data_IF_959306250977
#
_entry.id   IF_959306250977
#
_cell.length_a   1.000
_cell.length_b   1.000
_cell.length_c   1.000
_cell.angle_alpha   90.00
_cell.angle_beta   90.00
_cell.angle_gamma   90.00
#
_symmetry.space_group_name_H-M   'P 1'
#
loop_
_entity.id
_entity.type
_entity.pdbx_description
1 polymer ?
#
# COMPACT_ATOMS: atom_id res chain seq x y z
N UNK A 1 -27.94 -7.44 0.26
CA UNK A 1 -26.90 -7.16 0.84
C UNK A 1 -25.68 -8.69 0.88
N UNK A 2 -26.44 -9.44 -0.28
CA UNK A 2 -24.93 -11.06 -0.62
C UNK A 2 -24.52 -10.22 -1.65
N UNK A 3 -24.32 -9.33 -2.48
CA UNK A 3 -23.31 -9.06 -3.56
C UNK A 3 -22.00 -8.41 -3.37
N UNK A 4 -22.22 -8.05 -2.16
CA UNK A 4 -20.39 -7.53 -1.92
C UNK A 4 -19.54 -8.51 -1.23
N UNK A 5 -19.89 -10.28 -1.27
CA UNK A 5 -19.21 -10.85 -0.66
C UNK A 5 -18.29 -12.10 -1.98
N UNK A 6 -19.31 -11.59 -3.10
CA UNK A 6 -18.40 -12.92 -3.90
C UNK A 6 -17.47 -11.54 -4.38
N UNK A 7 -17.57 -10.49 -4.72
CA UNK A 7 -16.45 -9.30 -5.03
C UNK A 7 -15.64 -9.00 -4.50
N UNK A 8 -15.25 -9.62 -3.21
CA UNK A 8 -14.38 -9.83 -2.16
C UNK A 8 -13.36 -11.19 -2.13
N UNK A 9 -14.24 -11.82 -2.25
CA UNK A 9 -13.73 -13.25 -2.73
C UNK A 9 -12.35 -13.52 -4.05
N UNK A 10 -13.71 -12.83 -5.39
CA UNK A 10 -12.39 -12.64 -6.37
C UNK A 10 -11.66 -11.64 -6.79
N UNK A 11 -11.94 -10.52 -5.19
CA UNK A 11 -10.63 -9.53 -5.42
C UNK A 11 -9.22 -10.33 -4.44
N UNK A 12 -9.80 -11.14 -4.06
CA UNK A 12 -8.28 -12.28 -3.19
C UNK A 12 -8.69 -13.09 -4.15
N UNK A 13 -8.38 -13.96 -4.63
CA UNK A 13 -8.30 -14.80 -5.24
C UNK A 13 -6.97 -13.86 -6.39
N UNK A 14 -7.55 -12.86 -7.42
CA UNK A 14 -6.91 -12.12 -8.00
C UNK A 14 -5.24 -11.45 -7.10
N UNK A 15 -5.54 -11.55 -6.08
CA UNK A 15 -4.34 -10.67 -5.15
C UNK A 15 -3.44 -11.88 -5.03
N UNK A 16 -4.00 -13.23 -5.07
CA UNK A 16 -3.28 -14.20 -4.34
C UNK A 16 -2.91 -15.00 -5.94
N UNK A 17 -3.44 -15.03 -7.44
CA UNK A 17 -2.66 -15.30 -8.71
C UNK A 17 -1.48 -13.84 -8.72
N UNK A 18 -2.02 -12.65 -8.58
CA UNK A 18 -0.92 -11.81 -8.84
C UNK A 18 0.21 -11.44 -7.64
N UNK A 19 -0.08 -11.80 -6.38
CA UNK A 19 1.55 -12.46 -5.56
C UNK A 19 2.11 -13.32 -6.27
N UNK A 20 1.47 -14.45 -6.40
CA UNK A 20 2.54 -15.94 -7.19
C UNK A 20 2.95 -15.19 -8.50
N UNK A 21 2.69 -14.39 -9.42
CA UNK A 21 3.32 -14.15 -10.74
C UNK A 21 4.27 -13.26 -9.89
N UNK A 22 4.23 -12.07 -9.49
CA UNK A 22 5.10 -11.63 -8.78
C UNK A 22 6.91 -12.71 -8.15
N UNK A 23 6.15 -13.43 -7.41
CA UNK A 23 7.07 -14.55 -7.30
C UNK A 23 7.98 -14.85 -8.14
N UNK A 24 7.29 -15.21 -8.91
CA UNK A 24 7.52 -16.18 -10.13
C UNK A 24 8.64 -15.42 -11.09
N UNK A 25 8.12 -14.23 -11.07
CA UNK A 25 9.12 -13.35 -11.72
C UNK A 25 10.22 -12.84 -11.29
N UNK A 26 10.05 -12.82 -9.68
CA UNK A 26 11.76 -12.51 -8.61
C UNK A 26 12.43 -13.74 -8.63
N UNK A 27 11.87 -15.01 -8.90
CA UNK A 27 12.59 -16.47 -9.31
C UNK A 27 13.26 -15.54 -10.57
N UNK A 28 12.92 -15.53 -11.74
CA UNK A 28 12.93 -15.94 -13.40
C UNK A 28 14.28 -14.66 -13.15
N UNK A 29 14.26 -13.39 -12.06
CA UNK A 29 14.88 -12.32 -12.37
C UNK A 29 16.53 -12.40 -11.45
N UNK A 30 16.29 -13.33 -10.76
CA UNK A 30 17.58 -13.92 -9.73
C UNK A 30 18.52 -14.97 -10.25
N UNK A 31 17.50 -15.79 -11.24
CA UNK A 31 17.97 -16.35 -12.02
C UNK A 31 19.02 -16.13 -13.16
N UNK A 32 18.12 -15.01 -13.98
CA UNK A 32 18.46 -14.76 -15.14
C UNK A 32 19.89 -13.70 -14.80
N UNK A 33 19.75 -13.06 -13.25
CA UNK A 33 21.12 -12.20 -12.79
C UNK A 33 22.53 -13.33 -12.23
N UNK A 34 21.97 -14.48 -11.68
CA UNK A 34 23.19 -15.57 -11.81
C UNK A 34 23.81 -15.66 -13.09
N UNK A 35 22.92 -16.30 -14.27
CA UNK A 35 23.39 -16.72 -15.86
C UNK A 35 24.26 -15.18 -16.23
N UNK A 36 23.73 -14.09 -15.97
CA UNK A 36 24.66 -12.91 -16.57
C UNK A 36 26.20 -12.90 -15.69
N UNK A 37 25.91 -13.07 -14.75
CA UNK A 37 27.38 -13.14 -13.46
C UNK A 37 28.34 -14.39 -14.14
N UNK A 38 27.48 -15.88 -14.48
CA UNK A 38 28.44 -16.93 -15.13
C UNK A 38 29.22 -16.05 -16.46
N UNK A 39 28.12 -15.69 -17.48
CA UNK A 39 28.56 -15.43 -18.29
C UNK A 39 30.14 -14.42 -18.25
N UNK A 40 29.90 -13.07 -17.53
CA UNK A 40 31.07 -12.24 -17.08
C UNK A 40 32.25 -12.97 -16.22
N UNK A 41 32.48 -14.06 -15.68
CA UNK A 41 33.27 -14.44 -14.94
C UNK A 41 33.72 -15.66 -16.18
N UNK A 42 33.26 -16.26 -16.96
CA UNK A 42 33.48 -16.91 -18.48
C UNK A 42 34.40 -16.19 -19.29
N UNK A 43 33.79 -14.69 -19.15
CA UNK A 43 34.83 -13.33 -20.51
C UNK A 43 36.11 -13.34 -19.42
N UNK A 44 35.49 -13.16 -18.26
CA UNK A 44 37.25 -12.87 -17.34
C UNK A 44 37.67 -13.98 -17.69
N UNK A 45 37.85 -15.27 -17.47
CA UNK A 45 38.77 -16.11 -17.87
C UNK A 45 38.71 -16.20 -18.96
N UNK A 46 38.42 -16.22 -20.30
CA UNK A 46 38.99 -16.05 -21.37
C UNK A 46 39.78 -14.91 -21.94
N UNK A 47 39.33 -13.88 -21.36
CA UNK A 47 40.52 -12.92 -21.20
C UNK A 47 41.89 -13.08 -20.83
N UNK A 48 42.11 -13.58 -19.72
CA UNK A 48 43.10 -14.05 -18.53
C UNK A 48 43.54 -15.34 -19.30
N UNK A 49 43.15 -16.12 -19.98
CA UNK A 49 43.32 -17.45 -20.81
C UNK A 49 44.10 -16.39 -22.31
N UNK A 50 43.21 -15.64 -22.80
CA UNK A 50 44.04 -14.99 -24.03
C UNK A 50 45.44 -14.08 -23.60
N UNK A 51 45.52 -13.22 -22.17
CA UNK A 51 46.47 -12.93 -22.22
C UNK A 51 47.58 -13.42 -21.60
N UNK A 52 47.74 -14.93 -21.31
CA UNK A 52 48.80 -15.99 -21.08
C UNK A 52 48.98 -16.56 -22.05
N UNK A 53 47.96 -16.59 -22.93
CA UNK A 53 48.85 -16.87 -24.50
C UNK A 53 49.49 -15.78 -25.51
N UNK A 54 49.21 -14.70 -25.45
CA UNK A 54 50.13 -13.62 -25.99
C UNK A 54 51.18 -13.65 -25.11
N UNK A 55 51.48 -13.69 -23.62
CA UNK A 55 53.13 -13.92 -23.27
C UNK A 55 53.58 -15.22 -23.18
N UNK A 56 53.32 -16.44 -23.86
CA UNK A 56 53.67 -17.31 -24.06
C UNK A 56 54.39 -17.03 -25.43
N UNK A 57 53.46 -16.71 -26.50
CA UNK A 57 53.99 -15.75 -27.76
C UNK A 57 55.06 -14.84 -27.75
N UNK A 58 54.99 -13.97 -26.88
CA UNK A 58 55.93 -13.14 -26.47
C UNK A 58 57.34 -13.65 -26.21
N UNK A 59 57.26 -14.49 -25.44
CA UNK A 59 58.61 -15.36 -24.51
C UNK A 59 58.86 -16.37 -26.10
N UNK A 60 58.23 -16.59 -27.28
CA UNK A 60 58.53 -17.68 -28.10
C UNK A 60 59.20 -16.73 -29.20
N UNK A 61 58.84 -15.43 -29.24
CA UNK A 61 59.32 -14.43 -30.52
C UNK A 61 60.56 -13.73 -30.02
N UNK A 62 61.55 -13.81 -29.15
CA UNK A 62 62.98 -13.78 -28.57
C UNK A 62 63.66 -14.53 -29.41
N UNK A 63 63.64 -15.41 -30.25
CA UNK A 63 64.31 -15.68 -30.90
C UNK A 63 64.04 -15.79 -32.82
N UNK A 64 63.52 -14.63 -33.15
CA UNK A 64 63.87 -14.47 -34.24
C UNK A 64 64.03 -12.84 -34.94
N UNK A 65 65.07 -12.35 -34.15
CA UNK A 65 65.63 -11.14 -34.45
C UNK A 65 66.52 -11.24 -36.46
N UNK A 66 65.49 -10.91 -37.24
CA UNK A 66 66.30 -10.89 -38.74
C UNK A 66 64.77 -10.32 -39.49
N UNK A 67 64.97 -9.15 -39.07
CA UNK A 67 64.29 -7.88 -41.25
C UNK A 67 63.43 -6.78 -40.70
N UNK A 68 64.21 -5.70 -40.34
CA UNK A 68 64.23 -4.60 -40.93
C UNK A 68 64.60 -4.38 -42.06
N UNK A 69 63.75 -3.95 -42.75
CA UNK A 69 64.32 -3.67 -44.54
C UNK A 69 65.25 -2.23 -44.45
N UNK A 70 66.44 -2.47 -45.34
CA UNK A 70 67.64 -1.07 -45.37
C UNK A 70 66.73 -0.46 -46.29
N UNK A 71 66.82 0.71 -46.23
CA UNK A 71 66.91 2.10 -47.04
C UNK A 71 67.85 2.35 -48.65
N UNK A 72 67.01 2.61 -49.04
CA UNK A 72 67.19 2.84 -50.40
C UNK A 72 68.82 3.99 -50.19
N UNK A 73 69.70 3.30 -50.93
CA UNK A 73 70.81 4.07 -51.99
C UNK A 73 71.28 3.92 -52.77
N UNK A 74 71.16 4.53 -53.95
CA UNK A 74 71.53 4.77 -55.15
C UNK A 74 72.95 5.06 -54.56
N UNK A 75 73.95 4.07 -55.54
CA UNK A 75 75.40 4.22 -56.09
C UNK A 75 75.74 3.50 -57.38
N UNK A 76 76.60 4.32 -57.96
CA UNK A 76 76.49 3.86 -59.06
C UNK A 76 77.91 2.87 -59.23
N UNK A 77 78.37 2.01 -60.02
CA UNK A 77 79.85 1.38 -60.33
C UNK A 77 79.62 0.73 -61.83
N UNK A 78 80.14 1.60 -62.23
CA UNK A 78 81.18 1.81 -63.53
C UNK A 78 81.71 0.19 -63.74
N UNK A 79 81.31 -0.41 -64.57
CA UNK A 79 82.63 -1.16 -65.86
C UNK A 79 83.90 -1.79 -65.05
N UNK A 80 84.29 -2.86 -65.26
CA UNK A 80 84.84 -2.67 -67.19
C UNK A 80 84.53 -4.23 -67.92
N UNK A 81 84.14 -3.98 -69.02
CA UNK A 81 84.52 -5.29 -70.54
C UNK A 81 86.06 -5.52 -70.29
N UNK A 82 86.06 -6.38 -70.85
CA UNK A 82 87.16 -6.85 -71.12
C UNK A 82 87.35 -6.90 -72.88
N UNK A 83 87.48 -5.67 -73.85
CA UNK A 83 87.36 -6.17 -75.41
C UNK A 83 88.74 -6.95 -75.42
N UNK A 84 88.92 -7.12 -76.98
CA UNK A 84 88.70 -6.55 -78.30
C UNK A 84 88.94 -7.60 -79.27
N UNK A 85 89.37 -8.83 -79.37
CA UNK A 85 89.45 -9.43 -80.08
C UNK A 85 88.06 -9.51 -80.88
N UNK A 86 86.96 -10.62 -80.15
CA UNK A 86 85.78 -10.86 -80.72
C UNK A 86 85.02 -9.76 -81.20
N UNK A 87 84.91 -9.04 -80.80
CA UNK A 87 84.16 -8.03 -81.12
C UNK A 87 85.36 -7.15 -82.52
N UNK A 88 85.88 -6.65 -82.62
CA UNK A 88 86.39 -6.49 -84.07
C UNK A 88 86.35 -7.77 -84.70
N UNK A 89 86.12 -8.80 -84.58
CA UNK A 89 85.71 -9.97 -85.57
C UNK A 89 84.16 -9.95 -85.58
N UNK A 90 83.10 -9.21 -85.01
CA UNK A 90 81.49 -9.19 -84.93
C UNK A 90 81.34 -7.98 -85.55
N UNK A 91 82.21 -6.95 -85.35
CA UNK A 91 82.06 -5.73 -86.27
C UNK A 91 82.56 -5.72 -88.10
N UNK A 92 83.47 -6.47 -88.02
CA UNK A 92 84.02 -6.60 -89.24
C UNK A 92 82.87 -7.38 -90.22
N UNK A 93 82.21 -8.63 -89.43
CA UNK A 93 81.28 -9.59 -90.19
C UNK A 93 79.84 -8.87 -90.21
N UNK A 94 79.64 -7.97 -88.99
CA UNK A 94 78.11 -7.09 -89.30
C UNK A 94 78.38 -6.42 -90.12
N UNK A 95 79.52 -5.76 -90.89
CA UNK A 95 79.76 -4.53 -92.11
C UNK A 95 79.60 -5.59 -93.35
N UNK A 96 79.40 -6.52 -93.63
CA UNK A 96 78.72 -7.22 -94.70
C UNK A 96 77.60 -7.61 -94.74
N UNK A 97 76.95 -6.67 -96.26
CA UNK A 97 75.60 -7.09 -96.84
C UNK A 97 75.27 -8.46 -96.47
N UNK A 98 74.07 -8.78 -96.18
CA UNK A 98 73.10 -9.93 -95.43
C UNK A 98 73.36 -10.86 -97.15
N UNK A 99 73.07 -10.43 -98.23
CA UNK A 99 73.45 -10.74 -99.71
C UNK A 99 75.10 -11.35 -100.08
N UNK A 100 75.85 -10.58 -99.82
CA UNK A 100 77.19 -10.97 -100.00
C UNK A 100 77.72 -12.24 -98.39
N UNK A 101 77.02 -12.18 -97.52
CA UNK A 101 77.24 -13.13 -96.47
C UNK A 101 76.70 -14.48 -97.34
N UNK A 102 75.21 -14.64 -97.71
CA UNK A 102 74.72 -15.34 -98.45
C UNK A 102 75.67 -16.08 -99.68
N UNK A 103 75.95 -14.86 -100.29
CA UNK A 103 76.94 -15.31 -101.38
C UNK A 103 78.14 -15.62 -101.28
N UNK A 104 78.54 -15.56 -99.94
CA UNK A 104 79.60 -16.49 -99.43
C UNK A 104 79.54 -17.95 -99.12
N UNK A 105 78.41 -18.32 -98.42
CA UNK A 105 77.78 -19.69 -97.99
C UNK A 105 77.26 -20.42 -99.69
N UNK A 106 77.16 -19.44 -100.75
CA UNK A 106 76.77 -20.38 -102.03
C UNK A 106 77.67 -20.63 -102.54
N UNK A 107 79.03 -19.65 -102.37
CA UNK A 107 80.20 -20.64 -103.18
C UNK A 107 81.06 -21.23 -101.90
N UNK A 108 80.37 -21.50 -101.32
CA UNK A 108 81.00 -22.81 -100.49
C UNK A 108 79.82 -24.08 -100.85
N UNK A 109 79.06 -24.11 -100.59
CA UNK A 109 77.87 -24.76 -101.77
C UNK A 109 78.64 -25.77 -102.74
N UNK A 110 79.29 -25.38 -103.36
CA UNK A 110 79.75 -25.81 -104.57
C UNK A 110 80.85 -27.33 -104.09
N UNK A 111 81.69 -26.85 -102.91
CA UNK A 111 82.40 -28.16 -102.75
C UNK A 111 82.06 -28.55 -101.47
N UNK A 112 81.19 -29.61 -102.53
CA UNK A 112 80.67 -30.78 -102.00
C UNK A 112 81.43 -32.05 -101.19
N UNK A 113 82.23 -31.69 -100.84
CA UNK A 113 83.06 -32.82 -99.82
C UNK A 113 84.12 -31.90 -98.84
N UNK A 114 83.68 -31.31 -97.81
CA UNK A 114 84.63 -30.92 -96.72
C UNK A 114 83.51 -31.28 -95.30
N UNK A 115 83.46 -32.36 -94.42
CA UNK A 115 83.04 -32.63 -93.43
C UNK A 115 83.01 -31.33 -92.63
N UNK A 116 83.58 -30.88 -92.48
CA UNK A 116 83.55 -29.22 -91.04
C UNK A 116 82.45 -28.79 -91.70
N UNK A 117 82.13 -28.59 -93.30
CA UNK A 117 80.85 -27.75 -93.59
C UNK A 117 79.95 -28.41 -92.75
N UNK A 118 79.22 -29.79 -92.97
CA UNK A 118 77.81 -30.19 -92.29
C UNK A 118 78.16 -29.87 -90.90
N UNK A 119 78.85 -29.74 -90.18
CA UNK A 119 79.42 -29.84 -88.86
C UNK A 119 79.06 -28.03 -89.01
N UNK A 120 79.38 -27.07 -89.09
CA UNK A 120 79.01 -25.92 -89.49
C UNK A 120 77.23 -25.69 -89.43
N UNK A 121 77.24 -26.12 -90.70
CA UNK A 121 75.64 -25.97 -90.50
C UNK A 121 74.53 -26.97 -89.59
N UNK A 122 75.60 -28.17 -89.30
CA UNK A 122 74.73 -28.26 -88.23
C UNK A 122 74.43 -27.21 -86.58
N UNK A 123 75.75 -27.08 -86.54
CA UNK A 123 75.88 -26.08 -85.80
C UNK A 123 75.01 -25.03 -85.50
N UNK A 124 74.71 -24.21 -86.64
CA UNK A 124 74.26 -22.89 -87.34
C UNK A 124 72.24 -23.74 -86.75
N UNK A 125 72.49 -24.13 -87.18
CA UNK A 125 70.84 -24.99 -86.58
C UNK A 125 70.26 -24.86 -85.15
N UNK A 126 71.24 -25.61 -84.69
CA UNK A 126 71.18 -25.84 -83.52
C UNK A 126 71.26 -24.48 -82.88
N UNK A 127 72.34 -23.64 -82.74
CA UNK A 127 72.40 -22.36 -82.59
C UNK A 127 71.54 -21.52 -82.77
N UNK A 128 70.39 -21.77 -83.70
CA UNK A 128 69.40 -20.93 -84.49
C UNK A 128 67.28 -21.39 -83.33
N UNK A 129 67.96 -22.76 -83.16
CA UNK A 129 66.87 -23.45 -82.03
C UNK A 129 66.97 -22.93 -81.13
N UNK A 130 68.24 -23.31 -80.33
CA UNK A 130 68.47 -22.06 -78.96
C UNK A 130 68.28 -21.21 -79.30
N UNK A 131 68.59 -20.11 -79.85
CA UNK A 131 67.80 -18.90 -80.28
C UNK A 131 66.67 -18.15 -80.04
N UNK A 132 65.89 -19.12 -80.83
CA UNK A 132 64.16 -19.54 -80.66
C UNK A 132 64.32 -19.91 -79.53
N UNK A 133 64.31 -20.86 -78.74
CA UNK A 133 64.21 -21.55 -77.48
C UNK A 133 64.08 -19.98 -76.34
N UNK A 134 65.48 -19.35 -76.61
CA UNK A 134 65.82 -18.54 -75.44
C UNK A 134 64.51 -16.97 -75.49
N UNK A 135 64.55 -16.68 -76.88
CA UNK A 135 62.97 -15.94 -77.32
C UNK A 135 62.32 -16.12 -76.58
N UNK A 136 61.91 -17.65 -76.85
CA UNK A 136 60.28 -17.81 -76.16
C UNK A 136 60.71 -17.78 -74.78
N UNK A 137 61.23 -18.34 -74.00
CA UNK A 137 61.92 -18.08 -72.78
C UNK A 137 62.07 -16.91 -72.13
N UNK A 138 62.24 -15.90 -73.11
CA UNK A 138 62.30 -14.37 -72.81
C UNK A 138 61.04 -13.89 -72.71
N UNK A 139 60.56 -13.87 -73.98
CA UNK A 139 59.08 -13.53 -73.92
C UNK A 139 58.12 -14.46 -73.03
N UNK A 140 58.13 -15.33 -72.37
CA UNK A 140 57.37 -16.31 -71.42
C UNK A 140 57.72 -15.81 -69.97
N UNK A 141 59.35 -15.07 -69.18
CA UNK A 141 59.57 -14.76 -68.48
C UNK A 141 58.81 -13.35 -68.27
N UNK A 142 58.80 -12.32 -69.32
CA UNK A 142 58.30 -10.86 -69.11
C UNK A 142 57.11 -11.26 -69.09
N UNK A 143 55.88 -12.13 -70.05
CA UNK A 143 54.32 -12.18 -69.38
C UNK A 143 54.49 -12.56 -68.62
N UNK A 144 55.03 -13.79 -67.18
CA UNK A 144 55.07 -13.99 -65.87
C UNK A 144 55.49 -12.45 -64.85
N UNK A 145 56.45 -11.91 -65.30
CA UNK A 145 56.74 -10.64 -64.73
C UNK A 145 55.42 -10.09 -65.01
N UNK A 146 55.36 -9.54 -65.72
CA UNK A 146 53.84 -8.48 -65.77
C UNK A 146 52.91 -9.18 -64.93
N UNK A 147 52.55 -10.50 -64.99
CA UNK A 147 51.18 -10.88 -64.31
C UNK A 147 52.19 -10.72 -62.52
N UNK A 148 53.01 -10.41 -62.62
CA UNK A 148 53.23 -10.66 -61.12
C UNK A 148 53.14 -8.86 -60.97
N UNK A 149 53.77 -8.26 -61.24
CA UNK A 149 53.22 -7.07 -61.32
C UNK A 149 52.06 -6.48 -60.79
N UNK A 150 50.63 -6.92 -61.86
CA UNK A 150 49.84 -6.43 -62.07
C UNK A 150 49.51 -7.08 -60.54
N UNK A 151 49.74 -8.42 -59.92
CA UNK A 151 49.56 -9.00 -58.80
C UNK A 151 49.80 -8.13 -57.49
N UNK A 152 51.08 -7.73 -57.99
CA UNK A 152 51.65 -6.89 -56.42
C UNK A 152 50.67 -5.62 -56.71
N UNK A 153 49.88 -4.91 -57.53
CA UNK A 153 49.45 -3.44 -57.66
C UNK A 153 48.15 -3.72 -56.64
N UNK A 154 47.36 -4.76 -57.11
CA UNK A 154 46.32 -5.41 -56.62
C UNK A 154 46.30 -5.32 -55.28
N UNK A 155 47.32 -6.39 -54.75
CA UNK A 155 47.86 -6.58 -53.27
C UNK A 155 48.35 -4.70 -52.41
N UNK A 156 48.78 -4.27 -52.98
CA UNK A 156 49.32 -2.91 -52.29
C UNK A 156 47.96 -2.08 -52.64
N UNK A 157 46.87 -2.30 -53.42
CA UNK A 157 45.87 -1.69 -53.58
C UNK A 157 45.12 -1.62 -52.29
N UNK A 158 44.52 -3.62 -51.94
CA UNK A 158 43.66 -4.03 -50.73
C UNK A 158 44.67 -3.61 -49.34
N UNK A 159 45.92 -3.74 -49.88
CA UNK A 159 47.25 -3.08 -48.20
C UNK A 159 46.51 -1.60 -47.68
N UNK A 160 46.51 -1.08 -48.51
CA UNK A 160 45.91 0.18 -48.52
C UNK A 160 44.75 1.06 -48.22
N UNK A 161 43.16 0.07 -48.42
CA UNK A 161 42.67 -0.09 -48.30
C UNK A 161 41.93 -0.63 -47.30
N UNK A 162 42.63 -1.40 -46.53
CA UNK A 162 42.75 -2.11 -45.24
C UNK A 162 43.37 -1.40 -44.18
N UNK A 163 44.76 -0.76 -44.21
CA UNK A 163 44.76 0.10 -43.66
C UNK A 163 43.66 1.55 -42.97
N UNK A 164 43.33 1.99 -44.38
CA UNK A 164 42.65 2.91 -44.25
C UNK A 164 40.96 2.83 -43.24
N UNK A 165 40.61 1.47 -43.41
CA UNK A 165 39.79 1.08 -42.86
C UNK A 165 39.97 0.37 -41.26
N UNK A 166 41.27 -0.05 -40.90
CA UNK A 166 41.77 0.08 -39.59
C UNK A 166 41.85 1.32 -38.80
N UNK A 167 42.19 2.64 -39.83
CA UNK A 167 42.46 3.89 -38.81
C UNK A 167 41.05 4.29 -38.72
N UNK A 168 39.91 4.07 -39.46
CA UNK A 168 38.32 4.19 -39.28
C UNK A 168 37.66 3.57 -38.24
N UNK A 169 38.31 2.24 -38.11
CA UNK A 169 38.17 1.43 -36.38
C UNK A 169 38.61 1.53 -35.20
N UNK A 170 40.22 2.30 -35.41
CA UNK A 170 40.34 2.65 -34.35
C UNK A 170 39.93 4.24 -33.76
N UNK A 171 39.97 5.41 -34.94
CA UNK A 171 38.60 6.44 -34.56
C UNK A 171 37.48 6.22 -33.85
N UNK A 172 36.72 5.34 -34.19
CA UNK A 172 35.85 4.68 -33.88
C UNK A 172 35.54 4.22 -32.44
N UNK A 173 36.79 3.37 -31.97
CA UNK A 173 36.79 2.91 -30.69
C UNK A 173 37.10 4.03 -29.57
N UNK A 174 37.98 4.75 -30.27
CA UNK A 174 38.12 5.93 -29.93
C UNK A 174 37.24 6.59 -29.05
N UNK A 175 36.42 7.13 -29.90
CA UNK A 175 35.03 8.07 -29.90
C UNK A 175 34.05 6.88 -28.96
N UNK A 176 33.89 5.82 -29.13
CA UNK A 176 32.82 4.71 -28.01
C UNK A 176 34.04 5.43 -26.32
N UNK A 177 35.36 4.87 -26.79
CA UNK A 177 35.59 4.75 -25.36
C UNK A 177 35.22 6.64 -24.24
N UNK A 178 35.87 7.74 -25.45
CA UNK A 178 34.84 8.63 -25.03
C UNK A 178 33.68 8.49 -24.27
N UNK A 179 32.75 7.74 -25.28
CA UNK A 179 31.31 8.20 -24.67
C UNK A 179 31.24 7.26 -23.50
N UNK A 180 31.92 6.04 -23.52
CA UNK A 180 31.62 4.88 -22.78
C UNK A 180 31.97 5.43 -21.10
N UNK A 181 33.42 6.62 -21.09
CA UNK A 181 33.69 7.37 -19.81
C UNK A 181 32.19 8.15 -19.24
N UNK A 182 32.05 8.74 -20.42
CA UNK A 182 31.17 10.00 -19.96
C UNK A 182 29.97 9.15 -19.50
N UNK A 183 29.43 8.12 -19.62
CA UNK A 183 28.37 7.28 -18.86
C UNK A 183 28.62 7.00 -18.31
N UNK A 184 29.93 6.41 -17.91
CA UNK A 184 30.30 5.71 -16.67
C UNK A 184 30.02 7.06 -15.34
N UNK A 185 30.82 8.20 -15.85
CA UNK A 185 31.14 9.26 -14.77
C UNK A 185 29.25 9.97 -14.45
N UNK A 186 28.42 10.04 -15.15
CA UNK A 186 26.93 10.38 -15.18
C UNK A 186 26.58 9.18 -14.15
N UNK A 187 26.85 8.16 -14.48
CA UNK A 187 26.69 7.03 -13.34
C UNK A 187 26.57 7.45 -11.94
N UNK A 188 28.26 7.47 -12.02
CA UNK A 188 28.44 7.96 -10.42
C UNK A 188 27.91 8.82 -10.20
N UNK A 189 28.00 10.02 -10.77
CA UNK A 189 27.56 11.74 -10.14
C UNK A 189 25.79 11.42 -9.79
N UNK A 190 24.71 10.30 -10.77
CA UNK A 190 23.64 9.93 -10.10
C UNK A 190 23.52 9.29 -8.59
N UNK A 191 24.68 8.52 -8.65
CA UNK A 191 24.77 6.83 -7.36
C UNK A 191 24.91 8.15 -6.55
N UNK A 192 25.80 9.30 -5.99
CA UNK A 192 26.68 10.03 -5.34
C UNK A 192 25.04 10.94 -5.26
N UNK A 193 24.94 11.64 -5.87
CA UNK A 193 23.32 12.39 -5.53
C UNK A 193 22.14 11.42 -5.02
N UNK A 194 22.28 10.25 -5.08
CA UNK A 194 20.95 9.05 -4.90
C UNK A 194 21.67 9.12 -2.96
N UNK A 195 22.73 9.02 -3.14
CA UNK A 195 23.18 8.66 -1.50
C UNK A 195 23.20 10.01 -1.10
N UNK A 196 23.13 11.33 -1.44
CA UNK A 196 23.06 12.49 -0.86
C UNK A 196 21.96 12.37 -0.36
N UNK A 197 20.93 11.66 -0.89
CA UNK A 197 18.91 12.35 -1.05
C UNK A 197 19.32 11.49 -0.22
N UNK A 198 19.52 10.10 0.16
CA UNK A 198 19.00 9.22 1.40
C UNK A 198 20.15 9.73 2.56
N UNK A 199 21.01 9.80 2.51
CA UNK A 199 21.27 10.61 3.74
C UNK A 199 21.28 12.00 4.44
N UNK A 200 20.44 12.84 3.25
CA UNK A 200 19.91 13.98 3.74
C UNK A 200 18.71 13.70 4.88
N UNK A 201 19.40 14.64 6.26
CA UNK A 201 18.96 14.59 7.50
C UNK A 201 17.20 15.32 7.43
N UNK A 202 16.72 15.88 5.88
CA UNK A 202 15.23 15.83 5.66
C UNK A 202 14.26 14.55 6.04
N UNK A 203 14.56 13.64 5.12
CA UNK A 203 14.59 12.71 4.93
C UNK A 203 13.80 11.69 6.62
N UNK A 204 15.48 11.68 7.04
CA UNK A 204 15.38 10.92 8.06
C UNK A 204 14.47 11.68 9.51
N UNK A 205 14.46 13.02 9.47
CA UNK A 205 14.22 13.76 10.43
C UNK A 205 12.48 13.44 10.09
N UNK A 206 11.90 14.00 8.66
CA UNK A 206 10.33 13.55 8.38
C UNK A 206 10.40 12.25 9.09
N UNK A 207 11.15 11.15 8.70
CA UNK A 207 10.50 9.39 9.29
C UNK A 207 10.52 9.33 10.75
N UNK A 208 11.50 10.29 12.04
CA UNK A 208 11.42 10.35 12.75
C UNK A 208 10.09 10.72 13.28
N UNK A 209 9.84 12.17 13.05
CA UNK A 209 8.62 13.36 13.08
C UNK A 209 7.17 12.00 13.07
N UNK A 210 7.53 11.48 11.86
CA UNK A 210 6.04 10.53 11.66
C UNK A 210 5.95 9.57 12.86
N UNK A 211 7.28 8.64 13.32
CA UNK A 211 7.44 8.06 14.32
C UNK A 211 6.74 8.38 15.52
N UNK A 212 6.72 9.85 15.90
CA UNK A 212 6.40 11.21 17.23
C UNK A 212 5.09 10.82 16.75
N UNK A 213 4.93 11.39 15.69
CA UNK A 213 3.37 11.79 15.42
C UNK A 213 2.35 10.24 15.76
N UNK A 214 2.62 9.24 15.37
CA UNK A 214 2.45 7.83 15.31
C UNK A 214 2.09 7.35 16.74
N UNK A 215 3.46 7.87 17.79
CA UNK A 215 3.50 7.55 19.03
C UNK A 215 2.21 8.41 19.85
N UNK A 216 1.99 9.21 19.30
CA UNK A 216 1.15 10.55 20.38
C UNK A 216 -0.17 10.31 19.99
N UNK A 217 -0.44 9.74 18.24
CA UNK A 217 -1.78 9.67 18.10
C UNK A 217 -2.26 8.16 18.67
N UNK A 218 -1.17 6.92 19.15
CA UNK A 218 -1.54 5.83 20.08
C UNK A 218 -2.08 6.03 21.27
N UNK A 219 -1.53 7.31 22.02
CA UNK A 219 -1.72 7.66 23.56
C UNK A 219 -2.80 7.82 23.23
N UNK A 220 -3.15 9.31 21.88
CA UNK A 220 -4.66 9.77 22.15
C UNK A 220 -6.06 9.04 21.59
N UNK A 221 -5.59 7.91 21.01
CA UNK A 221 -6.55 6.25 20.96
C UNK A 221 -7.09 6.13 21.99
N UNK A 222 -5.91 5.70 23.03
CA UNK A 222 -6.44 5.14 24.72
C UNK A 222 -6.86 5.95 25.36
N UNK A 223 -6.70 6.74 25.58
CA UNK A 223 -7.03 8.25 26.15
C UNK A 223 -8.65 8.38 25.45
N UNK A 224 -8.79 8.45 24.40
CA UNK A 224 -10.14 8.19 24.03
C UNK A 224 -11.08 7.28 24.51
N UNK A 225 -10.62 5.90 24.43
CA UNK A 225 -11.10 4.75 24.65
C UNK A 225 -11.38 4.95 26.04
N UNK A 226 -10.18 5.10 26.89
CA UNK A 226 -10.67 5.26 28.67
C UNK A 226 -11.76 6.24 28.61
N UNK A 227 -12.04 7.44 28.48
CA UNK A 227 -13.05 8.45 28.36
C UNK A 227 -13.89 7.94 27.51
N UNK A 228 -13.95 6.98 26.65
CA UNK A 228 -15.38 6.43 26.42
C UNK A 228 -16.35 5.58 27.36
N UNK A 229 -14.86 4.47 27.77
CA UNK A 229 -15.83 3.18 28.82
C UNK A 229 -16.23 4.06 29.86
N UNK A 230 -15.63 5.17 30.45
CA UNK A 230 -16.37 6.06 31.86
C UNK A 230 -17.28 6.86 31.57
N UNK A 231 -17.44 6.81 30.39
CA UNK A 231 -18.59 8.02 29.74
C UNK A 231 -20.56 6.71 29.94
N UNK A 232 -19.99 4.98 29.01
CA UNK A 232 -20.63 4.23 29.47
C UNK A 232 -21.03 3.78 31.06
N UNK A 233 -20.04 3.89 31.87
CA UNK A 233 -20.31 3.49 32.81
C UNK A 233 -21.35 4.40 33.78
N UNK A 234 -20.72 5.67 33.48
CA UNK A 234 -21.81 6.19 33.99
C UNK A 234 -22.78 6.61 33.46
N UNK A 235 -23.10 6.68 32.11
CA UNK A 235 -24.48 6.66 31.71
C UNK A 235 -25.03 4.89 32.10
N UNK A 236 -24.56 4.38 32.80
CA UNK A 236 -25.55 2.86 33.11
C UNK A 236 -25.45 3.42 34.54
N UNK A 237 -25.04 4.17 35.71
CA UNK A 237 -25.02 4.37 36.91
C UNK A 237 -26.13 5.28 37.28
N UNK A 238 -26.32 6.15 35.69
CA UNK A 238 -27.45 7.40 35.56
C UNK A 238 -28.78 6.59 35.47
N UNK A 239 -28.80 5.92 34.32
CA UNK A 239 -29.93 4.54 34.81
C UNK A 239 -30.10 3.97 35.73
N UNK A 240 -29.42 3.11 36.59
CA UNK A 240 -29.80 2.68 37.98
C UNK A 240 -30.58 3.65 38.48
N UNK A 241 -29.95 5.08 39.21
CA UNK A 241 -30.44 5.80 39.67
C UNK A 241 -31.51 6.66 39.42
N UNK A 242 -32.17 6.97 37.77
CA UNK A 242 -33.38 7.17 38.14
C UNK A 242 -34.28 5.95 38.20
N UNK A 243 -33.92 4.80 37.62
CA UNK A 243 -35.09 3.46 38.17
C UNK A 243 -35.20 3.53 39.37
N UNK A 244 -34.05 3.90 40.55
CA UNK A 244 -34.99 3.96 41.68
C UNK A 244 -35.44 5.37 42.09
N UNK A 245 -35.20 6.32 41.21
CA UNK A 245 -35.97 7.25 41.84
C UNK A 245 -37.55 7.29 41.66
N UNK A 246 -37.77 6.56 40.13
CA UNK A 246 -38.82 6.13 39.39
C UNK A 246 -39.69 4.94 40.24
N UNK A 247 -39.02 4.36 41.01
CA UNK A 247 -39.80 3.37 42.43
C UNK A 247 -39.64 4.04 43.61
N UNK A 248 -38.99 5.13 43.87
CA UNK A 248 -39.50 5.63 44.82
C UNK A 248 -40.39 6.88 45.06
N UNK A 249 -40.41 7.13 43.41
CA UNK A 249 -42.05 8.26 43.23
C UNK A 249 -42.90 7.62 43.17
N UNK A 250 -43.12 6.31 42.60
CA UNK A 250 -44.16 5.29 42.29
C UNK A 250 -44.93 4.71 43.96
N UNK A 251 -43.90 4.93 44.83
CA UNK A 251 -44.07 4.41 46.22
C UNK A 251 -44.78 5.57 46.88
N UNK A 252 -43.67 7.11 46.90
CA UNK A 252 -44.75 7.96 47.24
C UNK A 252 -45.87 8.53 46.98
N UNK A 253 -46.20 8.36 45.48
CA UNK A 253 -47.91 8.35 44.74
C UNK A 253 -48.80 7.15 45.78
N UNK A 254 -48.15 6.53 45.42
CA UNK A 254 -49.26 5.10 46.18
C UNK A 254 -49.25 5.59 47.76
N UNK A 255 -48.58 6.10 48.51
CA UNK A 255 -48.75 6.91 49.94
C UNK A 255 -49.86 7.61 49.76
N UNK A 256 -49.23 8.52 49.47
CA UNK A 256 -50.50 10.19 48.95
C UNK A 256 -51.96 9.50 48.60
N UNK A 257 -51.73 8.60 47.81
CA UNK A 257 -53.18 7.92 47.64
C UNK A 257 -53.81 7.53 48.59
N UNK A 258 -53.28 6.62 49.33
CA UNK A 258 -53.77 5.86 50.64
C UNK A 258 -54.02 6.61 51.20
N UNK A 259 -53.25 7.75 51.43
CA UNK A 259 -53.57 8.76 52.74
C UNK A 259 -54.44 9.85 52.26
N UNK A 260 -55.04 9.82 51.50
CA UNK A 260 -55.86 10.75 50.67
C UNK A 260 -57.19 9.40 51.13
N UNK A 261 -57.76 8.47 50.76
CA UNK A 261 -58.34 7.87 50.50
C UNK A 261 -59.17 7.70 51.94
N UNK A 262 -57.68 7.21 53.32
CA UNK A 262 -58.25 7.16 54.79
C UNK A 262 -58.29 8.56 54.99
N UNK A 263 -57.77 9.98 54.94
CA UNK A 263 -58.53 11.06 55.20
C UNK A 263 -60.03 11.44 55.02
N UNK A 264 -60.77 10.91 53.58
CA UNK A 264 -61.77 10.70 52.71
C UNK A 264 -62.30 9.74 53.97
N UNK A 265 -62.43 8.50 53.86
CA UNK A 265 -63.14 7.66 55.11
C UNK A 265 -63.16 7.78 56.47
N UNK A 266 -62.23 8.64 56.85
CA UNK A 266 -61.80 9.63 58.50
C UNK A 266 -63.19 10.11 58.35
N UNK A 267 -63.43 11.55 57.11
CA UNK A 267 -63.84 12.21 56.90
C UNK A 267 -65.76 11.87 57.39
N UNK A 268 -65.85 10.80 55.97
CA UNK A 268 -67.19 9.97 56.32
C UNK A 268 -67.25 9.37 57.85
N UNK A 269 -66.91 8.76 58.54
CA UNK A 269 -67.19 8.43 59.79
C UNK A 269 -67.31 9.34 60.76
N UNK A 270 -66.84 10.30 60.39
CA UNK A 270 -66.45 11.80 61.87
C UNK A 270 -68.13 12.35 61.28
N UNK A 271 -68.47 12.73 60.09
CA UNK A 271 -70.04 13.28 59.96
C UNK A 271 -71.14 12.22 59.85
N UNK A 272 -70.93 10.72 59.85
CA UNK A 272 -72.03 9.60 60.77
C UNK A 272 -71.89 9.97 61.94
N UNK A 273 -70.66 10.15 63.08
CA UNK A 273 -70.81 9.79 64.38
C UNK A 273 -71.94 11.32 64.94
N UNK A 274 -71.28 12.26 64.08
CA UNK A 274 -72.00 13.77 64.30
C UNK A 274 -73.41 13.42 64.03
N UNK A 275 -74.04 12.96 63.66
CA UNK A 275 -75.56 12.57 63.11
C UNK A 275 -76.00 11.85 63.94
N UNK A 276 -75.41 10.63 64.67
CA UNK A 276 -75.37 9.83 65.61
C UNK A 276 -76.05 10.65 66.81
N UNK A 277 -74.67 11.78 67.22
CA UNK A 277 -74.12 12.17 68.37
C UNK A 277 -75.40 13.41 68.48
N UNK A 278 -76.17 13.73 67.41
CA UNK A 278 -77.50 14.29 66.80
C UNK A 278 -78.66 14.12 67.84
N UNK A 279 -78.72 12.45 66.81
CA UNK A 279 -79.90 11.89 67.07
C UNK A 279 -80.08 11.52 68.90
N UNK A 280 -78.71 11.23 69.15
CA UNK A 280 -78.99 10.74 70.44
C UNK A 280 -79.05 11.57 71.43
N UNK A 281 -78.66 13.05 71.11
CA UNK A 281 -78.87 14.22 71.84
C UNK A 281 -80.42 14.48 72.14
N UNK A 282 -80.94 14.66 70.98
CA UNK A 282 -82.49 14.37 70.77
C UNK A 282 -83.08 13.83 71.29
N UNK A 283 -83.09 12.23 71.80
CA UNK A 283 -83.44 11.16 72.32
C UNK A 283 -83.38 11.49 73.44
N UNK A 284 -82.16 12.07 74.23
CA UNK A 284 -81.82 12.15 75.69
C UNK A 284 -82.65 13.24 76.32
N UNK A 285 -82.62 14.55 75.21
CA UNK A 285 -83.78 15.64 75.94
C UNK A 285 -85.07 15.60 75.89
N UNK A 286 -85.69 14.16 75.03
CA UNK A 286 -87.13 13.96 75.02
C UNK A 286 -86.92 12.96 76.10
N UNK A 287 -86.03 11.99 76.35
CA UNK A 287 -86.43 11.55 77.61
C UNK A 287 -86.25 12.21 78.79
N UNK A 288 -85.15 13.12 79.24
CA UNK A 288 -84.96 14.36 80.01
C UNK A 288 -86.42 14.55 80.52
N UNK A 289 -86.91 15.54 79.47
CA UNK A 289 -88.54 15.85 79.21
C UNK A 289 -89.28 14.84 79.83
N UNK A 290 -89.43 13.61 79.52
CA UNK A 290 -90.78 12.85 79.95
C UNK A 290 -90.23 12.67 81.27
N UNK A 291 -89.00 12.42 82.32
CA UNK A 291 -88.56 12.35 83.61
C UNK A 291 -89.05 13.67 84.17
N UNK A 292 -88.94 14.82 83.62
CA UNK A 292 -89.26 15.98 83.99
C UNK A 292 -90.61 15.91 84.33
N UNK A 293 -91.71 15.45 83.43
CA UNK A 293 -93.08 15.47 83.28
C UNK A 293 -93.70 14.74 84.62
N UNK A 294 -92.76 13.25 84.69
CA UNK A 294 -92.91 12.17 85.37
C UNK A 294 -92.73 12.29 87.00
N UNK A 295 -91.60 13.34 87.28
CA UNK A 295 -91.19 13.96 88.48
C UNK A 295 -92.44 14.96 89.13
N UNK A 296 -92.99 16.05 87.94
CA UNK A 296 -93.84 16.76 88.14
C UNK A 296 -94.93 16.40 88.16
N UNK A 297 -95.67 14.91 87.68
CA UNK A 297 -97.02 14.40 88.47
C UNK A 297 -96.72 13.45 89.67
N UNK A 298 -95.86 12.84 89.62
CA UNK A 298 -94.95 12.08 91.57
C UNK A 298 -95.36 13.59 92.78
N UNK A 299 -94.91 14.58 91.89
CA UNK A 299 -94.93 15.79 93.11
C UNK A 299 -96.13 15.93 92.88
N UNK A 300 -96.82 16.87 92.04
CA UNK A 300 -98.30 16.73 91.94
C UNK A 300 -99.32 15.73 92.79
N UNK A 301 -98.90 14.35 92.87
CA UNK A 301 -99.96 13.31 93.02
C UNK A 301 -99.10 13.30 94.82
N UNK A 302 -98.28 13.70 95.07
CA UNK A 302 -97.79 13.91 96.71
C UNK A 302 -98.35 14.81 97.40
N UNK A 303 -98.12 15.89 96.65
CA UNK A 303 -99.12 17.55 97.45
C UNK A 303 -101.03 16.89 97.67
N UNK A 304 -101.00 16.04 96.29
CA UNK A 304 -102.65 16.16 96.31
C UNK A 304 -102.64 14.83 97.54
N UNK A 305 -101.86 13.86 97.83
CA UNK A 305 -102.40 12.96 98.81
C UNK A 305 -102.07 13.44 100.22
N UNK A 306 -101.00 14.38 100.70
CA UNK A 306 -100.95 15.09 101.89
C UNK A 306 -102.04 15.88 102.34
N UNK A 307 -102.54 16.72 101.32
CA UNK A 307 -103.99 17.67 101.50
C UNK A 307 -105.22 16.46 102.16
N UNK A 308 -105.66 15.55 101.31
CA UNK A 308 -106.43 14.47 101.58
C UNK A 308 -106.13 13.72 102.79
N UNK A 309 -104.97 13.54 103.36
CA UNK A 309 -104.60 13.22 104.81
C UNK A 309 -105.54 13.53 106.14
N UNK A 310 -105.28 15.31 105.36
CA UNK A 310 -105.78 16.22 106.95
C UNK A 310 -107.05 16.36 106.20
N UNK A 311 -108.42 16.31 107.21
CA UNK A 311 -109.53 16.94 106.74
C UNK A 311 -109.81 18.05 106.77
N UNK A 312 -109.48 19.10 107.50
CA UNK A 312 -109.49 20.27 107.98
C UNK A 312 -108.68 21.65 106.34
N UNK A 313 -107.48 20.71 105.46
CA UNK A 313 -107.10 21.18 104.76
C UNK A 313 -107.55 21.12 103.06
N UNK A 314 -108.68 19.86 102.98
CA UNK A 314 -108.87 19.77 101.45
C UNK A 314 -109.56 20.77 101.01
N UNK A 315 -110.23 21.76 101.09
CA UNK A 315 -110.86 23.32 100.51
C UNK A 315 -109.65 23.87 99.92
N UNK A 316 -108.82 23.64 100.61
CA UNK A 316 -107.49 24.38 100.15
C UNK A 316 -106.70 23.80 98.74
N UNK A 317 -107.32 22.27 98.85
CA UNK A 317 -106.56 21.52 97.29
C UNK A 317 -107.25 22.23 96.44
N UNK A 318 -108.64 22.98 96.09
CA UNK A 318 -109.56 22.90 94.99
C UNK A 318 -108.76 24.12 94.56
N UNK A 319 -108.05 25.23 94.77
CA UNK A 319 -107.66 26.41 93.83
C UNK A 319 -106.71 25.86 93.63
N UNK A 320 -105.29 24.89 94.19
CA UNK A 320 -103.84 24.28 93.78
C UNK A 320 -104.79 23.61 92.58
N UNK A 321 -105.41 22.61 92.76
CA UNK A 321 -106.00 21.70 91.58
C UNK A 321 -106.15 22.40 90.37
N UNK A 322 -106.77 23.42 90.40
CA UNK A 322 -107.64 23.95 89.39
C UNK A 322 -106.59 24.83 88.66
N UNK A 323 -105.87 25.15 89.21
CA UNK A 323 -104.56 26.26 88.69
C UNK A 323 -103.31 24.79 88.23
N UNK A 324 -103.52 23.96 88.97
CA UNK A 324 -101.93 22.89 88.05
C UNK A 324 -102.83 22.06 87.11
N UNK A 325 -104.24 22.01 86.94
CA UNK A 325 -104.70 20.81 86.27
C UNK A 325 -105.57 21.64 85.25
N UNK A 326 -105.37 23.11 85.25
CA UNK A 326 -106.22 23.82 84.50
C UNK A 326 -107.95 23.48 84.42
N UNK A 327 -108.14 23.09 85.55
CA UNK A 327 -109.36 22.73 85.72
C UNK A 327 -110.72 23.67 85.16
N UNK A 328 -111.69 23.31 84.18
CA UNK A 328 -113.11 24.01 83.87
C UNK A 328 -113.54 24.28 84.65
N UNK A 329 -114.67 25.31 84.91
CA UNK A 329 -115.26 26.14 85.53
C UNK A 329 -116.35 25.09 86.30
N UNK A 330 -116.87 24.05 85.45
CA UNK A 330 -117.26 22.86 85.80
C UNK A 330 -116.46 22.24 86.70
N UNK A 331 -115.68 21.98 86.50
CA UNK A 331 -114.60 20.69 87.25
C UNK A 331 -114.33 21.85 88.72
N UNK A 332 -114.04 22.58 88.97
CA UNK A 332 -114.20 23.31 89.74
C UNK A 332 -115.64 22.91 90.76
N UNK A 333 -116.86 23.28 90.78
CA UNK A 333 -117.84 23.21 90.97
C UNK A 333 -118.02 21.77 91.53
N UNK A 334 -117.36 21.00 90.57
CA UNK A 334 -117.69 19.53 91.08
C UNK A 334 -116.56 18.74 91.96
N UNK A 335 -115.52 19.65 92.05
CA UNK A 335 -114.27 19.52 93.28
C UNK A 335 -114.74 19.85 94.48
N UNK A 336 -115.53 21.18 94.73
CA UNK A 336 -115.82 22.15 96.05
C UNK A 336 -117.02 21.22 96.26
N UNK A 337 -117.97 20.41 95.64
CA UNK A 337 -119.01 19.73 95.91
C UNK A 337 -118.30 18.21 96.36
N UNK A 338 -117.84 17.40 96.43
CA UNK A 338 -116.74 16.35 96.63
C UNK A 338 -116.50 16.63 98.05
N UNK A 339 -115.66 18.04 97.81
CA UNK A 339 -114.98 17.94 99.28
C UNK A 339 -115.84 18.47 100.18
N UNK A 340 -117.12 19.30 100.24
CA UNK A 340 -118.40 19.41 100.93
C UNK A 340 -118.94 18.35 101.71
N UNK A 341 -118.99 17.66 100.34
CA UNK A 341 -120.28 16.33 101.34
C UNK A 341 -119.80 14.86 101.86
N UNK A 342 -118.04 15.22 102.13
CA UNK A 342 -117.32 13.57 102.85
C UNK A 342 -117.74 14.77 104.13
N UNK A 343 -117.77 15.55 104.22
CA UNK A 343 -117.18 16.04 106.05
C UNK A 343 -118.48 15.11 106.69
N UNK A 344 -119.53 15.04 106.57
CA UNK A 344 -120.74 14.77 107.05
C UNK A 344 -121.27 13.47 107.23
N UNK A 345 -119.82 12.22 106.24
CA UNK A 345 -120.01 11.16 107.43
C UNK A 345 -119.23 10.40 108.27
N UNK A 346 -118.76 11.18 108.84
CA UNK A 346 -117.65 10.50 109.91
C UNK A 346 -117.82 11.62 111.29
#
# INVERSE_FOLDING_TARGET
MMISSNNKKQLQEQIARLTNEIEELRLEREESKKNVLHFMQEADTARQELKKAYKIMEGLDLHQGYLSPPPESEDIIKTPLPSSTLSKLVSKLSLLDQDKLLALLELVEETDNMPSLSQLKSAHVSLQEELEQLQEEYHATRGALQIENERAEIIEKRWKESESALEQAESTIQSLTKELNRVRQQQQECNDNNNKASESTDIKLSQQDLCRSRQDLAITVKHYHDCKVKLEETQHTLKHWQTKYDEMNAKHTCLESKRLDELNQAKIRENHLKTINKTLRDEVRKISKVQEDLVNIEYLRNVIIKFLERKSTRAQLIPILTTLLKCTREDQTRLVKLVRNRAIES
#
